data_IF_116457371936
#
_entry.id   IF_116457371936
#
_cell.length_a   1.000
_cell.length_b   1.000
_cell.length_c   1.000
_cell.angle_alpha   90.00
_cell.angle_beta   90.00
_cell.angle_gamma   90.00
#
_symmetry.space_group_name_H-M   'P 1'
#
loop_
_entity.id
_entity.type
_entity.pdbx_description
1 polymer ?
#
# COMPACT_ATOMS: atom_id res chain seq x y z
N UNK A 1 -0.77 10.79 -13.45
CA UNK A 1 0.06 10.06 -12.06
C UNK A 1 -0.83 8.60 -12.21
N UNK A 2 0.58 7.63 -12.06
CA UNK A 2 -0.42 6.21 -11.68
C UNK A 2 -0.05 5.65 -10.24
N UNK A 3 -1.31 5.14 -9.83
CA UNK A 3 -1.59 4.82 -8.48
C UNK A 3 -1.80 3.61 -8.15
N UNK A 4 -1.24 2.86 -6.99
CA UNK A 4 -1.96 1.36 -6.23
C UNK A 4 -3.07 1.88 -5.29
N UNK A 5 -4.07 1.02 -5.13
CA UNK A 5 -4.99 1.07 -3.74
C UNK A 5 -4.47 -0.22 -3.48
N UNK A 6 -4.50 -0.42 -2.11
CA UNK A 6 -3.91 -1.52 -1.67
C UNK A 6 -5.08 -1.92 -0.49
N UNK A 7 -6.24 -2.70 -0.49
CA UNK A 7 -7.11 -3.20 0.66
C UNK A 7 -6.23 -4.24 1.63
N UNK A 8 -5.90 -4.08 3.03
CA UNK A 8 -5.63 -4.99 3.73
C UNK A 8 -6.71 -5.18 4.57
N UNK A 9 -6.76 -6.46 5.08
CA UNK A 9 -6.81 -6.88 6.31
C UNK A 9 -5.99 -7.14 7.22
N UNK A 10 -6.33 -6.66 8.16
CA UNK A 10 -4.78 -6.78 9.15
C UNK A 10 -5.24 -7.50 10.53
N UNK A 11 -4.68 -8.24 10.96
CA UNK A 11 -4.93 -8.89 12.73
C UNK A 11 -4.76 -7.94 13.29
N UNK A 12 -3.82 -6.75 13.51
CA UNK A 12 -3.19 -5.76 14.29
C UNK A 12 -3.18 -4.75 13.85
N UNK A 13 -3.47 -3.58 14.11
CA UNK A 13 -3.37 -2.40 13.11
C UNK A 13 -1.70 -1.74 13.21
N UNK A 14 -1.74 -1.62 14.65
CA UNK A 14 -0.13 -1.17 15.78
C UNK A 14 0.96 -1.92 15.08
N UNK A 15 0.56 -3.26 14.85
CA UNK A 15 1.70 -4.17 14.33
C UNK A 15 2.19 -4.13 12.82
N UNK A 16 1.01 -3.90 12.16
CA UNK A 16 1.04 -3.45 10.62
C UNK A 16 1.96 -2.07 10.58
N UNK A 17 1.56 -0.93 11.07
CA UNK A 17 1.43 -0.10 11.10
C UNK A 17 2.98 0.55 11.18
N UNK A 18 3.78 -0.14 12.41
CA UNK A 18 5.15 -0.22 12.60
C UNK A 18 6.21 -0.61 11.61
N UNK A 19 5.52 -1.94 10.94
CA UNK A 19 6.51 -2.87 10.04
C UNK A 19 6.52 -1.91 8.63
N UNK A 20 4.93 -1.30 7.84
CA UNK A 20 4.47 0.22 6.99
C UNK A 20 5.61 0.86 7.23
N UNK A 21 6.07 1.46 8.15
CA UNK A 21 6.70 2.78 8.75
C UNK A 21 8.15 2.54 8.80
N UNK A 22 8.34 0.83 9.05
CA UNK A 22 9.89 0.69 8.71
C UNK A 22 10.29 0.84 7.31
N UNK A 23 9.24 0.04 6.60
CA UNK A 23 9.73 -0.14 5.24
C UNK A 23 9.38 1.07 4.53
N UNK A 24 9.33 2.65 4.97
CA UNK A 24 9.55 3.68 4.40
C UNK A 24 10.54 3.79 3.30
N UNK A 25 11.98 3.85 3.08
CA UNK A 25 12.52 3.77 3.14
C UNK A 25 12.88 2.84 1.40
N UNK A 26 12.70 1.61 1.59
CA UNK A 26 12.25 0.91 0.72
C UNK A 26 11.13 1.27 -0.71
N UNK A 27 9.93 1.52 0.47
CA UNK A 27 9.17 2.09 -0.60
C UNK A 27 9.73 3.22 -1.66
N UNK A 28 10.30 3.94 -0.79
CA UNK A 28 10.87 5.45 -1.64
C UNK A 28 12.07 5.01 -2.96
N UNK A 29 12.69 3.97 -2.38
CA UNK A 29 13.55 3.63 -3.57
C UNK A 29 12.71 2.76 -4.86
N UNK A 30 11.79 2.01 -4.26
CA UNK A 30 11.09 1.50 -5.48
C UNK A 30 10.21 2.39 -6.47
N UNK A 31 10.00 3.54 -6.11
CA UNK A 31 9.09 4.62 -6.44
C UNK A 31 7.99 5.01 -6.22
N UNK A 32 7.54 4.86 -4.55
CA UNK A 32 6.78 5.32 -4.16
C UNK A 32 6.95 6.54 -4.03
N UNK A 33 6.04 7.58 -4.19
CA UNK A 33 5.86 9.26 -4.25
C UNK A 33 5.19 9.90 -2.92
N UNK A 34 4.05 9.48 -2.82
CA UNK A 34 3.16 9.61 -2.16
C UNK A 34 2.23 8.80 -1.33
N UNK A 35 1.48 9.20 -0.05
CA UNK A 35 0.85 7.67 0.32
C UNK A 35 -0.16 8.82 1.21
N UNK A 36 -1.34 7.75 1.29
CA UNK A 36 -2.39 8.30 1.89
C UNK A 36 -2.65 6.79 2.91
N UNK A 37 -2.94 6.20 4.52
CA UNK A 37 -3.28 4.89 5.05
C UNK A 37 -4.40 5.74 5.43
N UNK A 38 -5.57 4.93 4.90
CA UNK A 38 -7.46 5.00 5.31
C UNK A 38 -7.76 3.50 5.78
N UNK A 39 -8.69 3.79 6.80
CA UNK A 39 -9.54 2.88 7.38
C UNK A 39 -10.88 2.77 7.39
N UNK A 40 -11.76 1.94 7.02
CA UNK A 40 -12.77 1.89 7.06
C UNK A 40 -13.35 1.93 7.93
N UNK A 41 -14.59 2.55 7.50
CA UNK A 41 -15.50 3.33 9.19
C UNK A 41 -15.53 2.61 9.98
N UNK A 42 -16.02 1.19 9.65
CA UNK A 42 -16.77 0.04 10.51
C UNK A 42 -15.98 -0.88 10.23
N UNK A 43 -15.01 -1.11 10.11
CA UNK A 43 -13.82 -1.86 10.44
C UNK A 43 -12.18 -1.71 10.83
N UNK A 44 -11.71 -1.46 11.79
CA UNK A 44 -10.83 -0.70 12.17
C UNK A 44 -9.38 -1.77 11.63
N UNK A 45 -9.71 -2.80 11.19
CA UNK A 45 -8.72 -4.05 10.98
C UNK A 45 -8.79 -4.18 9.50
N UNK A 46 -9.11 -2.79 8.88
CA UNK A 46 -9.53 -2.77 7.17
C UNK A 46 -8.97 -1.74 6.72
N UNK A 47 -7.75 -1.81 6.13
CA UNK A 47 -6.64 -0.73 6.26
C UNK A 47 -6.70 -0.34 4.33
N UNK A 48 -6.65 0.61 3.77
CA UNK A 48 -6.19 1.10 2.74
C UNK A 48 -5.12 1.95 2.80
N UNK A 49 -4.38 1.23 1.69
CA UNK A 49 -3.07 1.91 1.43
C UNK A 49 -3.10 2.73 -0.27
N UNK A 50 -3.54 3.63 -0.33
CA UNK A 50 -3.39 4.47 -1.36
C UNK A 50 -2.03 5.41 -1.82
N UNK A 51 -1.43 4.80 -3.01
CA UNK A 51 -0.17 5.59 -2.77
C UNK A 51 0.09 5.84 -4.85
N UNK A 52 0.90 7.12 -4.71
CA UNK A 52 1.69 7.31 -6.07
C UNK A 52 2.87 7.04 -6.18
N UNK A 53 2.80 6.75 -7.20
CA UNK A 53 4.23 5.53 -8.08
C UNK A 53 4.73 6.22 -9.13
N UNK A 54 5.97 6.46 -9.30
CA UNK A 54 6.95 6.15 -10.70
C UNK A 54 5.87 5.98 -12.07
N UNK A 55 5.88 4.57 -11.92
CA UNK A 55 5.07 3.63 -13.01
C UNK A 55 4.30 2.85 -12.24
N UNK A 56 3.29 2.24 -12.62
CA UNK A 56 2.46 0.67 -12.40
C UNK A 56 3.55 -0.40 -12.51
N UNK A 57 4.51 -0.34 -13.36
CA UNK A 57 5.88 -1.41 -13.47
C UNK A 57 6.44 -1.27 -12.06
N UNK A 58 6.74 -0.23 -11.78
CA UNK A 58 7.58 -0.12 -10.48
C UNK A 58 6.82 -0.89 -9.37
N UNK A 59 5.95 -0.13 -9.58
CA UNK A 59 4.84 -0.70 -8.06
C UNK A 59 4.38 -2.30 -8.30
N UNK A 60 3.94 -3.07 -9.45
CA UNK A 60 3.82 -4.07 -9.30
C UNK A 60 5.24 -4.95 -9.16
N UNK A 61 6.64 -4.86 -9.36
CA UNK A 61 7.94 -5.31 -9.27
C UNK A 61 8.19 -4.94 -7.71
N UNK A 62 7.98 -4.09 -7.07
CA UNK A 62 8.00 -3.96 -5.82
C UNK A 62 6.72 -5.26 -4.89
N UNK A 63 5.50 -4.71 -5.07
CA UNK A 63 5.08 -5.26 -4.56
C UNK A 63 4.99 -6.76 -4.58
N UNK A 64 4.86 -7.48 -5.79
CA UNK A 64 5.32 -9.25 -6.36
C UNK A 64 6.47 -9.58 -5.89
N UNK A 65 7.37 -8.69 -5.09
CA UNK A 65 8.52 -9.53 -4.90
C UNK A 65 8.53 -9.97 -3.77
N UNK A 66 9.11 -11.70 -4.16
CA UNK A 66 9.02 -12.54 -2.60
C UNK A 66 9.91 -11.75 -1.18
N UNK A 67 10.41 -10.67 -1.14
CA UNK A 67 10.74 -9.69 -0.43
C UNK A 67 9.53 -9.64 0.46
N UNK A 68 9.11 -8.69 -0.25
CA UNK A 68 7.24 -7.84 0.17
C UNK A 68 6.35 -8.88 0.54
N UNK A 69 6.37 -10.09 -0.07
CA UNK A 69 5.35 -11.25 0.28
C UNK A 69 5.37 -11.57 1.60
N UNK A 70 6.88 -12.06 2.19
CA UNK A 70 7.15 -12.39 3.58
C UNK A 70 6.90 -11.02 4.14
N UNK A 71 7.31 -9.34 4.16
CA UNK A 71 7.38 -8.62 4.81
C UNK A 71 5.77 -8.48 5.16
N UNK A 72 4.69 -8.74 4.14
CA UNK A 72 3.08 -8.76 4.67
C UNK A 72 3.06 -9.52 5.62
N UNK A 73 3.29 -10.86 4.97
CA UNK A 73 2.86 -11.97 5.85
C UNK A 73 3.36 -11.89 7.47
N UNK A 74 4.37 -11.02 7.66
CA UNK A 74 4.68 -10.98 8.92
C UNK A 74 4.15 -9.32 9.60
N UNK A 75 3.84 -9.02 9.00
CA UNK A 75 3.27 -7.58 9.06
C UNK A 75 1.13 -7.98 9.86
N UNK A 76 1.06 -9.49 9.54
CA UNK A 76 0.24 -9.82 9.94
C UNK A 76 -1.22 -9.44 8.68
N UNK A 77 -0.39 -9.45 7.65
CA UNK A 77 -2.07 -8.83 6.23
C UNK A 77 -2.28 -10.24 6.21
N UNK A 78 -3.90 -10.14 5.89
CA UNK A 78 -4.61 -11.46 5.26
C UNK A 78 -5.07 -10.90 4.30
N UNK A 79 -5.16 -11.81 2.94
CA UNK A 79 -5.92 -11.58 1.93
C UNK A 79 -5.77 -9.91 1.09
N UNK A 80 -4.69 -9.45 0.81
CA UNK A 80 -4.50 -8.26 0.51
C UNK A 80 -5.31 -8.39 -1.41
N UNK A 81 -5.80 -7.00 -1.50
CA UNK A 81 -6.49 -6.95 -2.67
C UNK A 81 -5.49 -5.58 -3.56
N UNK A 82 -4.67 -5.41 -4.64
CA UNK A 82 -4.45 -4.48 -5.16
C UNK A 82 -4.89 -3.90 -6.31
N UNK A 83 -5.23 -2.96 -6.53
CA UNK A 83 -5.87 -2.46 -7.61
C UNK A 83 -4.88 -1.58 -7.99
N UNK A 84 -4.32 -1.38 -9.25
CA UNK A 84 -3.45 -0.08 -9.80
C UNK A 84 -4.24 0.23 -10.84
N UNK A 85 -4.06 1.97 -11.16
CA UNK A 85 -5.20 2.90 -11.57
C UNK A 85 -4.13 4.05 -12.11
N UNK A 86 -4.53 4.00 -13.00
CA UNK A 86 -4.66 5.37 -13.53
C UNK A 86 -5.04 6.72 -13.68
N UNK A 87 -4.67 8.23 -13.26
CA UNK A 87 -5.27 9.21 -13.07
C UNK A 87 -5.56 9.89 -14.40
N UNK A 88 -7.07 9.84 -14.55
CA UNK A 88 -7.60 10.31 -15.91
C UNK A 88 -8.20 11.86 -15.44
N UNK A 89 -8.19 11.85 -14.13
CA UNK A 89 -8.57 13.49 -14.36
C UNK A 89 -8.39 13.90 -12.50
N UNK A 90 -8.22 15.40 -12.23
CA UNK A 90 -7.68 15.74 -10.47
C UNK A 90 -8.30 17.43 -10.75
N UNK A 91 -9.13 17.46 -9.69
CA UNK A 91 -9.61 19.00 -9.70
C UNK A 91 -9.83 19.06 -8.17
N UNK A 92 -10.40 20.23 -7.77
CA UNK A 92 -10.63 20.71 -6.26
C UNK A 92 -12.24 21.46 -6.45
N UNK A 93 -13.25 21.17 -5.59
CA UNK A 93 -14.57 21.71 -6.17
C UNK A 93 -14.62 23.16 -5.15
#
# INVERSE_FOLDING_TARGET
MQYVLIIHEVADYPAWKKVFDGAAGIRKEAGERSFQVLKYQNDPNRIVHFSAWTSIDDARRFFESPKLVRIRAEAGVKAPEFIYLYQIEAGTL
#
